data_IF_306045514617
#
_entry.id   IF_306045514617
#
_cell.length_a   1.000
_cell.length_b   1.000
_cell.length_c   1.000
_cell.angle_alpha   90.00
_cell.angle_beta   90.00
_cell.angle_gamma   90.00
#
_symmetry.space_group_name_H-M   'P 1'
#
loop_
_entity.id
_entity.type
_entity.pdbx_description
1 polymer ?
#
# COMPACT_ATOMS: atom_id res chain seq x y z
N UNK A 1 -1.37 -29.47 56.15
CA UNK A 1 -1.91 -28.29 55.67
C UNK A 1 -1.43 -28.70 54.28
N UNK A 2 -2.26 -28.75 53.11
CA UNK A 2 -2.51 -28.64 51.63
C UNK A 2 -1.15 -27.69 51.33
N UNK A 3 -0.16 -28.05 50.23
CA UNK A 3 1.03 -27.56 49.68
C UNK A 3 -0.16 -26.34 48.74
N UNK A 4 -0.48 -25.36 48.70
CA UNK A 4 -1.00 -24.06 47.58
C UNK A 4 -0.50 -24.43 46.45
N UNK A 5 -1.05 -24.63 45.26
CA UNK A 5 0.01 -25.06 43.84
C UNK A 5 0.56 -23.32 43.99
N UNK A 6 1.90 -23.80 42.96
CA UNK A 6 2.62 -22.72 42.56
C UNK A 6 2.07 -22.19 41.24
N UNK A 7 1.92 -20.82 41.17
CA UNK A 7 1.56 -19.69 39.99
C UNK A 7 2.25 -20.16 39.12
N UNK A 8 1.93 -20.56 38.14
CA UNK A 8 2.40 -21.52 36.71
C UNK A 8 1.53 -20.53 35.46
N UNK A 9 0.19 -19.70 35.94
CA UNK A 9 -0.33 -19.36 34.60
C UNK A 9 -0.74 -17.60 35.39
N UNK A 10 -0.55 -17.01 34.17
CA UNK A 10 -1.06 -15.46 34.78
C UNK A 10 -2.70 -14.83 34.09
N UNK A 11 -2.93 -14.13 33.82
CA UNK A 11 -4.21 -13.70 33.03
C UNK A 11 -4.41 -12.32 32.49
N UNK A 12 -4.40 -12.59 31.63
CA UNK A 12 -3.44 -11.05 30.56
C UNK A 12 -4.61 -10.18 30.24
N UNK A 13 -4.86 -9.01 29.98
CA UNK A 13 -5.72 -8.05 30.39
C UNK A 13 -6.89 -8.22 29.08
N UNK A 14 -6.97 -8.99 27.97
CA UNK A 14 -7.58 -9.49 27.49
C UNK A 14 -8.88 -10.67 27.77
N UNK A 15 -8.41 -11.65 29.17
CA UNK A 15 -8.91 -12.10 29.92
C UNK A 15 -7.90 -13.62 29.32
N UNK A 16 -7.19 -13.73 28.88
CA UNK A 16 -6.65 -14.90 28.29
C UNK A 16 -5.43 -15.89 29.20
N UNK A 17 -5.64 -16.55 29.73
CA UNK A 17 -5.04 -17.74 30.55
C UNK A 17 -4.08 -17.96 29.83
N UNK A 18 -1.98 -17.32 30.36
CA UNK A 18 -1.18 -17.67 29.75
C UNK A 18 -0.28 -18.52 30.45
N UNK A 19 0.67 -19.16 30.37
CA UNK A 19 1.75 -19.23 30.95
C UNK A 19 2.97 -18.23 31.88
N UNK A 20 2.98 -18.73 32.78
CA UNK A 20 4.14 -17.46 33.50
C UNK A 20 5.34 -17.57 33.22
N UNK A 21 6.43 -16.74 32.54
CA UNK A 21 7.43 -16.49 32.16
C UNK A 21 8.23 -15.89 32.89
N UNK A 22 8.73 -15.73 34.00
CA UNK A 22 10.00 -15.03 34.57
C UNK A 22 10.87 -14.03 33.85
N UNK A 23 11.51 -14.80 33.08
CA UNK A 23 12.12 -14.12 31.80
C UNK A 23 12.04 -13.07 31.35
N UNK A 24 10.33 -12.96 31.11
CA UNK A 24 9.65 -11.40 30.68
C UNK A 24 9.77 -10.14 31.15
N UNK A 25 9.86 -10.99 32.69
CA UNK A 25 9.70 -9.79 33.87
C UNK A 25 11.30 -9.56 33.92
N UNK A 26 12.48 -10.48 33.78
CA UNK A 26 14.00 -9.64 33.56
C UNK A 26 14.67 -8.78 32.53
N UNK A 27 13.75 -9.39 31.39
CA UNK A 27 13.89 -8.59 30.14
C UNK A 27 12.99 -6.82 30.00
N UNK A 28 11.71 -7.00 31.32
CA UNK A 28 11.49 -5.77 31.51
C UNK A 28 12.19 -4.44 32.25
N UNK A 29 12.79 -5.66 32.75
CA UNK A 29 13.60 -5.06 34.35
C UNK A 29 15.03 -4.52 33.84
N UNK A 30 15.71 -5.09 32.96
CA UNK A 30 17.11 -4.79 32.14
C UNK A 30 16.66 -3.43 30.86
N UNK A 31 15.27 -3.25 30.19
CA UNK A 31 14.77 -2.18 29.48
C UNK A 31 14.57 -0.96 30.28
N UNK A 32 14.18 -1.16 31.99
CA UNK A 32 14.07 -0.02 32.65
C UNK A 32 15.62 0.20 33.07
N UNK A 33 16.38 -0.86 33.20
CA UNK A 33 17.60 -0.43 34.49
C UNK A 33 18.50 0.18 33.14
N UNK A 34 18.67 -0.31 31.71
CA UNK A 34 19.44 0.49 30.86
C UNK A 34 18.72 1.82 30.35
N UNK A 35 17.50 2.13 30.37
CA UNK A 35 16.95 3.39 30.17
C UNK A 35 17.07 4.96 31.20
N UNK A 36 17.84 4.42 32.18
CA UNK A 36 18.51 5.09 33.13
C UNK A 36 20.21 5.27 33.34
N UNK A 37 20.84 4.40 32.22
CA UNK A 37 21.89 4.35 31.96
C UNK A 37 23.15 3.53 32.69
N UNK A 38 21.90 2.13 33.38
CA UNK A 38 22.99 0.99 34.33
C UNK A 38 23.60 0.36 33.20
N UNK A 39 24.80 0.19 33.74
CA UNK A 39 25.49 -0.92 32.28
C UNK A 39 25.61 -2.64 33.18
N UNK A 40 25.10 -2.48 34.13
CA UNK A 40 25.29 -3.78 35.22
C UNK A 40 23.94 -4.29 34.66
N UNK A 41 22.91 -4.01 34.34
CA UNK A 41 21.61 -4.03 34.04
C UNK A 41 21.06 -5.57 33.95
N UNK A 42 22.08 -6.33 33.33
CA UNK A 42 21.49 -7.77 32.73
C UNK A 42 21.25 -8.37 34.29
N UNK A 43 22.51 -9.01 34.69
CA UNK A 43 22.81 -9.35 36.19
C UNK A 43 21.95 -8.98 37.35
N UNK A 44 21.56 -7.87 37.56
CA UNK A 44 20.97 -7.22 38.00
C UNK A 44 19.36 -7.77 37.58
N UNK A 45 18.70 -7.36 36.60
CA UNK A 45 17.22 -7.61 36.26
C UNK A 45 17.35 -9.12 36.53
N UNK A 46 18.23 -10.10 36.54
CA UNK A 46 17.52 -11.76 36.74
C UNK A 46 17.11 -11.65 38.19
N UNK A 47 18.09 -10.52 38.88
CA UNK A 47 17.48 -10.79 40.43
C UNK A 47 17.34 -10.41 40.88
N UNK A 48 16.16 -9.37 40.53
CA UNK A 48 15.26 -8.45 40.44
C UNK A 48 13.97 -9.60 40.33
N UNK A 49 13.96 -9.83 38.91
CA UNK A 49 13.26 -10.45 38.58
C UNK A 49 12.87 -12.33 39.31
N UNK A 50 14.05 -12.58 39.82
CA UNK A 50 13.80 -13.55 41.03
C UNK A 50 13.23 -13.52 42.06
N UNK A 51 13.15 -12.50 42.82
CA UNK A 51 12.58 -11.73 43.83
C UNK A 51 11.27 -11.16 43.65
N UNK A 52 11.14 -10.50 42.25
CA UNK A 52 9.70 -10.47 41.99
C UNK A 52 9.22 -11.79 41.77
N UNK A 53 9.33 -12.68 41.40
CA UNK A 53 9.15 -14.17 40.87
C UNK A 53 8.79 -14.92 42.33
N UNK A 54 9.62 -14.49 43.45
CA UNK A 54 8.73 -15.35 44.65
C UNK A 54 8.07 -14.35 45.39
N UNK A 55 8.01 -13.49 45.24
CA UNK A 55 6.89 -12.16 45.63
C UNK A 55 5.34 -12.31 45.23
N UNK A 56 5.53 -13.02 43.83
CA UNK A 56 4.23 -12.95 42.87
C UNK A 56 3.96 -14.77 43.31
N UNK A 57 4.62 -15.83 43.82
CA UNK A 57 4.36 -17.06 44.00
C UNK A 57 3.77 -17.12 45.38
N UNK A 58 4.40 -15.89 46.54
CA UNK A 58 4.40 -16.34 47.80
C UNK A 58 2.98 -15.57 47.81
N UNK A 59 2.11 -14.21 47.06
CA UNK A 59 1.18 -13.18 47.50
C UNK A 59 -0.21 -14.25 46.17
N UNK A 60 0.39 -15.03 45.64
CA UNK A 60 -0.56 -15.58 44.40
C UNK A 60 -0.96 -17.09 45.19
N UNK A 61 -0.73 -17.80 46.31
CA UNK A 61 -0.97 -18.74 46.25
C UNK A 61 -2.36 -19.46 46.12
N UNK A 62 -2.96 -20.43 45.00
CA UNK A 62 -3.89 -20.87 44.68
C UNK A 62 -4.95 -19.91 43.91
N UNK A 63 -4.47 -18.62 43.67
CA UNK A 63 -5.32 -17.71 42.84
C UNK A 63 -4.12 -17.41 41.42
N UNK A 64 -4.53 -17.05 40.05
CA UNK A 64 -4.12 -16.49 39.22
C UNK A 64 -4.00 -15.01 39.16
N UNK A 65 -3.02 -14.45 39.14
CA UNK A 65 -2.61 -13.41 39.41
C UNK A 65 -2.67 -12.85 37.93
N UNK A 66 -3.41 -11.25 37.68
CA UNK A 66 -3.59 -10.76 36.65
C UNK A 66 -1.70 -9.96 36.05
N UNK A 67 -1.79 -9.64 34.84
CA UNK A 67 -0.55 -8.61 34.46
C UNK A 67 -0.22 -7.96 35.50
N UNK A 68 -1.52 -7.28 35.66
CA UNK A 68 -0.96 -5.79 36.80
C UNK A 68 -0.14 -6.16 37.93
N UNK A 69 -1.00 -7.11 37.97
CA UNK A 69 -0.58 -7.72 40.00
C UNK A 69 1.04 -8.06 39.65
N UNK A 70 1.22 -8.21 38.94
CA UNK A 70 2.83 -9.18 38.28
C UNK A 70 3.93 -7.49 38.52
N UNK A 71 3.29 -6.75 37.38
CA UNK A 71 3.72 -5.21 37.29
C UNK A 71 3.99 -4.59 38.12
N UNK A 72 2.82 -4.11 39.26
CA UNK A 72 2.42 -3.75 40.58
C UNK A 72 3.81 -4.79 41.86
N UNK A 73 4.34 -5.55 41.53
CA UNK A 73 5.29 -6.54 42.50
C UNK A 73 6.32 -5.76 42.15
N UNK A 74 6.78 -6.68 40.60
CA UNK A 74 8.00 -5.54 39.95
C UNK A 74 8.72 -4.26 40.33
N UNK A 75 7.32 -3.24 40.49
CA UNK A 75 7.43 -1.53 41.15
C UNK A 75 7.92 -1.91 42.03
N UNK A 76 7.03 -2.66 43.01
CA UNK A 76 7.68 -2.60 44.74
C UNK A 76 9.31 -3.13 44.70
N UNK A 77 9.28 -4.41 44.17
CA UNK A 77 11.14 -5.14 44.00
C UNK A 77 12.06 -3.81 43.77
N UNK A 78 11.71 -3.23 42.82
CA UNK A 78 12.99 -2.13 41.96
C UNK A 78 13.05 -1.17 42.96
N UNK A 79 11.65 -0.39 43.95
CA UNK A 79 11.84 0.83 45.08
C UNK A 79 12.31 0.53 46.10
N UNK A 80 11.95 -1.26 46.89
CA UNK A 80 12.63 -1.72 48.13
C UNK A 80 14.46 -1.71 47.82
N UNK A 81 14.85 -2.22 46.68
CA UNK A 81 16.14 -2.80 46.20
C UNK A 81 17.08 -1.41 45.78
N UNK A 82 16.30 -0.43 45.82
CA UNK A 82 17.17 1.07 45.84
C UNK A 82 17.13 1.63 44.35
N UNK A 83 16.63 0.85 43.39
CA UNK A 83 16.80 1.15 41.68
C UNK A 83 15.11 2.19 41.59
N UNK A 84 15.51 3.26 42.53
CA UNK A 84 14.48 4.43 42.04
C UNK A 84 13.89 4.81 41.15
N UNK A 85 15.04 5.23 40.17
CA UNK A 85 15.04 5.47 38.57
C UNK A 85 14.44 4.74 38.19
N UNK A 86 15.33 3.56 38.03
CA UNK A 86 14.01 2.95 37.03
C UNK A 86 12.91 2.21 37.23
N UNK A 87 12.56 2.31 38.36
CA UNK A 87 11.04 2.34 39.10
C UNK A 87 10.23 3.01 38.30
N UNK A 88 10.92 4.53 38.69
CA UNK A 88 9.93 5.39 37.57
C UNK A 88 10.16 5.28 36.53
N UNK A 89 11.20 4.54 35.53
CA UNK A 89 11.07 4.42 33.91
C UNK A 89 10.31 3.38 33.58
N UNK A 90 10.50 2.68 34.51
CA UNK A 90 8.81 1.29 34.03
C UNK A 90 7.67 1.64 34.53
N UNK A 91 7.38 2.48 35.48
CA UNK A 91 6.28 2.77 35.24
C UNK A 91 5.78 3.81 34.20
N UNK A 92 6.56 4.89 34.56
CA UNK A 92 6.00 5.61 32.69
C UNK A 92 5.90 5.01 31.66
N UNK A 93 7.35 3.84 31.43
CA UNK A 93 6.92 2.26 30.15
C UNK A 93 5.56 2.33 29.98
N UNK A 94 5.34 1.41 31.58
CA UNK A 94 3.91 1.15 31.34
C UNK A 94 2.92 1.86 31.08
N UNK A 95 2.78 3.03 31.80
CA UNK A 95 1.27 4.07 31.33
C UNK A 95 1.69 4.57 29.83
N UNK A 96 2.53 5.09 29.34
CA UNK A 96 2.57 4.70 28.13
C UNK A 96 2.40 4.22 27.03
N UNK A 97 2.38 2.96 27.82
CA UNK A 97 1.92 1.74 26.70
C UNK A 97 0.69 1.24 26.98
N UNK A 98 -0.42 2.22 28.33
CA UNK A 98 -1.59 1.83 28.63
C UNK A 98 -2.20 2.77 27.60
N UNK A 99 -1.88 4.01 27.71
CA UNK A 99 -2.10 4.95 26.95
C UNK A 99 -2.63 4.63 25.47
N UNK A 100 -1.36 3.90 24.12
CA UNK A 100 -1.45 3.48 23.38
C UNK A 100 -2.35 2.56 23.27
N UNK A 101 -2.49 1.89 24.33
CA UNK A 101 -3.71 0.43 24.14
C UNK A 101 -5.06 0.93 24.13
N UNK A 102 -5.32 2.30 25.10
CA UNK A 102 -6.17 2.77 24.73
C UNK A 102 -6.60 3.48 23.96
N UNK A 103 -5.72 4.15 22.74
CA UNK A 103 -5.88 5.00 21.74
C UNK A 103 -5.85 3.82 20.63
N UNK A 104 -5.66 2.75 21.06
CA UNK A 104 -5.75 1.72 19.92
C UNK A 104 -7.49 0.62 19.92
N UNK A 105 -8.01 0.71 20.93
CA UNK A 105 -9.01 0.58 21.48
C UNK A 105 -10.00 1.53 21.23
N UNK A 106 -9.79 2.30 20.98
CA UNK A 106 -10.76 3.64 20.43
C UNK A 106 -11.19 3.09 18.76
N UNK A 107 -10.07 2.74 18.47
CA UNK A 107 -10.40 2.15 16.90
C UNK A 107 -11.14 0.56 16.79
N UNK A 108 -10.95 0.26 17.76
CA UNK A 108 -12.15 -1.35 18.19
C UNK A 108 -11.25 -2.37 17.51
N UNK A 109 -9.94 -2.08 16.97
CA UNK A 109 -8.34 -3.15 16.58
C UNK A 109 -8.31 -3.71 17.98
N UNK A 110 -8.28 -4.96 18.04
CA UNK A 110 -6.81 -6.03 18.64
C UNK A 110 -5.77 -5.85 17.83
N UNK A 111 -4.51 -5.67 18.42
CA UNK A 111 -3.60 -5.65 18.13
C UNK A 111 -2.58 -6.60 18.69
N UNK A 112 -2.10 -7.41 18.01
CA UNK A 112 -1.47 -8.68 18.46
C UNK A 112 -0.41 -8.80 17.84
N UNK A 113 0.49 -7.69 16.98
CA UNK A 113 1.47 -7.44 16.47
C UNK A 113 2.30 -6.14 17.05
N UNK A 114 1.39 -5.51 18.28
CA UNK A 114 2.44 -4.24 19.27
C UNK A 114 2.28 -3.17 17.92
N UNK A 115 1.61 -2.88 16.78
CA UNK A 115 2.18 -2.31 15.80
C UNK A 115 1.95 -0.23 16.40
N UNK A 116 2.34 0.70 15.53
CA UNK A 116 2.17 1.76 15.90
C UNK A 116 0.93 2.04 15.84
N UNK A 117 0.40 3.25 16.87
CA UNK A 117 -1.13 3.80 16.53
C UNK A 117 -1.67 4.24 15.19
N UNK A 118 -0.80 4.69 14.74
CA UNK A 118 -1.00 5.38 12.44
C UNK A 118 -1.54 3.93 12.05
N UNK A 119 -0.16 3.17 12.08
CA UNK A 119 -0.87 1.63 11.47
C UNK A 119 -1.72 1.03 11.63
N UNK A 120 -2.05 0.77 13.44
CA UNK A 120 -3.51 0.22 13.58
C UNK A 120 -4.82 0.87 12.90
N UNK A 121 -4.89 2.33 13.47
CA UNK A 121 -5.96 3.16 12.17
C UNK A 121 -5.52 3.19 10.58
N UNK A 122 -4.97 2.94 10.14
CA UNK A 122 -4.49 2.62 8.32
C UNK A 122 -5.36 1.08 8.37
N UNK A 123 -5.01 0.36 9.19
CA UNK A 123 -4.97 -1.51 9.17
C UNK A 123 -6.59 -1.21 9.73
N UNK A 124 -7.66 -0.56 10.69
CA UNK A 124 -8.79 -0.17 10.88
C UNK A 124 -9.77 0.08 9.25
N UNK A 125 -9.30 0.99 9.09
CA UNK A 125 -10.05 2.04 8.01
C UNK A 125 -9.98 1.28 6.77
N UNK A 126 -9.09 0.41 6.13
CA UNK A 126 -8.52 0.34 4.62
C UNK A 126 -8.36 -1.43 4.95
N UNK A 127 -7.71 -1.92 5.70
CA UNK A 127 -7.42 -3.67 5.37
C UNK A 127 -7.75 -4.73 6.23
N UNK A 128 -8.50 -4.36 7.65
CA UNK A 128 -9.25 -5.48 8.37
C UNK A 128 -10.87 -5.55 8.21
N UNK A 129 -11.04 -6.84 7.53
CA UNK A 129 -12.32 -6.87 7.78
C UNK A 129 -13.28 -6.57 8.41
N UNK A 130 -14.51 -6.49 7.66
CA UNK A 130 -15.79 -5.67 8.98
C UNK A 130 -16.42 -6.47 8.73
N UNK A 131 -17.60 -6.53 9.71
CA UNK A 131 -19.12 -7.06 9.45
C UNK A 131 -19.80 -6.54 8.68
N UNK A 132 -21.14 -6.42 8.21
CA UNK A 132 -22.22 -5.92 7.68
C UNK A 132 -22.35 -4.93 8.62
N UNK A 133 -22.44 -4.73 9.89
CA UNK A 133 -22.56 -3.60 11.01
C UNK A 133 -20.88 -2.73 11.12
N UNK A 134 -19.75 -3.07 10.20
CA UNK A 134 -18.68 -2.20 9.98
C UNK A 134 -18.01 -2.18 11.29
N UNK A 135 -18.10 -3.25 12.19
CA UNK A 135 -17.21 -3.75 12.90
C UNK A 135 -16.19 -4.43 12.47
N UNK A 136 -14.81 -3.92 13.21
CA UNK A 136 -13.71 -4.64 13.11
C UNK A 136 -13.73 -6.16 13.48
N UNK A 137 -13.13 -7.25 12.87
CA UNK A 137 -13.82 -8.71 12.79
C UNK A 137 -12.29 -9.61 12.93
N UNK A 138 -11.51 -9.09 12.52
CA UNK A 138 -9.86 -9.62 12.18
C UNK A 138 -8.66 -8.49 12.97
N UNK A 139 -8.10 -9.29 13.41
CA UNK A 139 -6.60 -8.39 14.33
C UNK A 139 -5.49 -8.66 13.05
N UNK A 140 -4.59 -7.80 12.96
CA UNK A 140 -3.34 -7.78 12.48
C UNK A 140 -2.43 -9.00 11.77
N UNK A 141 -2.45 -9.96 12.80
CA UNK A 141 -2.01 -11.36 12.67
C UNK A 141 -3.31 -11.93 12.21
N UNK A 142 -4.23 -12.32 12.26
CA UNK A 142 -4.66 -13.03 11.53
C UNK A 142 -5.35 -12.60 9.86
N UNK A 143 -4.95 -11.69 9.73
CA UNK A 143 -5.28 -10.40 8.63
C UNK A 143 -4.15 -11.17 7.69
N UNK A 144 -2.95 -11.29 7.99
CA UNK A 144 -1.73 -11.64 7.86
C UNK A 144 -1.95 -13.56 7.47
N UNK A 145 -2.63 -14.03 8.13
CA UNK A 145 -2.48 -15.15 8.24
C UNK A 145 -3.67 -15.83 7.32
N UNK A 146 -4.75 -15.06 7.17
CA UNK A 146 -5.58 -15.21 6.42
C UNK A 146 -4.84 -15.06 5.08
N UNK A 147 -4.20 -14.09 4.34
CA UNK A 147 -3.65 -13.95 3.20
C UNK A 147 -2.01 -14.86 3.00
N UNK A 148 -1.75 -15.44 3.94
CA UNK A 148 -0.63 -16.31 4.24
C UNK A 148 -1.31 -17.92 3.14
N UNK A 149 -2.69 -18.05 4.27
CA UNK A 149 -3.13 -19.47 3.55
C UNK A 149 -3.97 -19.15 2.06
N UNK A 150 -4.43 -17.60 1.83
CA UNK A 150 -4.77 -17.69 0.56
C UNK A 150 -3.70 -17.71 -0.67
N UNK A 151 -2.41 -17.13 -0.51
CA UNK A 151 -1.69 -17.62 -1.12
C UNK A 151 -0.86 -19.01 -1.61
N UNK A 152 -0.64 -19.66 0.03
CA UNK A 152 -0.16 -20.67 -0.32
C UNK A 152 -0.97 -21.88 -0.82
N UNK A 153 -1.74 -21.43 -1.13
CA UNK A 153 -3.27 -22.55 -1.56
C UNK A 153 -3.12 -22.79 -3.26
N UNK A 154 -2.36 -21.66 -3.79
CA UNK A 154 -2.05 -22.14 -5.06
C UNK A 154 -0.82 -23.14 -5.22
N UNK A 155 0.14 -23.41 -4.28
CA UNK A 155 1.07 -24.83 -4.22
C UNK A 155 0.69 -25.98 -5.07
N UNK A 156 -0.50 -26.23 -4.37
CA UNK A 156 -1.19 -27.81 -5.00
C UNK A 156 -1.57 -27.86 -6.08
N UNK A 157 -1.57 -26.79 -6.86
CA UNK A 157 -1.94 -26.90 -8.45
C UNK A 157 -0.12 -27.09 -9.42
N UNK A 158 0.78 -26.96 -8.83
CA UNK A 158 2.02 -26.79 -8.89
C UNK A 158 2.86 -28.23 -8.30
N UNK A 159 2.46 -28.69 -7.21
CA UNK A 159 3.10 -30.10 -6.50
C UNK A 159 1.75 -30.20 -5.58
N UNK A 160 1.31 -31.47 -6.42
CA UNK A 160 0.43 -32.60 -5.33
C UNK A 160 0.81 -32.81 -3.87
N UNK A 161 2.32 -32.44 -3.86
CA UNK A 161 2.36 -33.39 -2.49
C UNK A 161 2.81 -31.92 -1.50
N UNK A 162 2.56 -30.48 -1.80
CA UNK A 162 3.32 -29.59 -1.57
C UNK A 162 2.86 -29.52 0.15
N UNK A 163 3.89 -29.08 1.20
CA UNK A 163 3.08 -29.31 2.35
C UNK A 163 2.82 -27.29 2.63
N UNK A 164 1.61 -26.99 2.91
CA UNK A 164 0.78 -26.01 2.26
C UNK A 164 0.50 -25.14 3.82
N UNK A 165 0.89 -26.08 4.89
CA UNK A 165 1.10 -25.89 6.30
C UNK A 165 2.23 -25.32 6.36
N UNK A 166 3.60 -25.85 5.80
CA UNK A 166 4.82 -25.08 5.63
C UNK A 166 5.08 -24.09 4.80
N UNK A 167 4.09 -23.78 3.69
CA UNK A 167 4.00 -22.33 2.80
C UNK A 167 3.70 -21.46 3.81
N UNK A 168 2.34 -21.44 4.39
CA UNK A 168 1.29 -20.67 5.01
C UNK A 168 2.51 -19.94 6.05
N UNK A 169 2.57 -20.96 6.94
CA UNK A 169 3.71 -20.41 8.32
C UNK A 169 4.80 -19.88 7.86
N UNK A 170 5.55 -19.33 6.49
CA UNK A 170 6.15 -18.84 5.99
C UNK A 170 6.63 -17.49 5.51
N UNK A 171 5.09 -17.69 5.20
CA UNK A 171 4.43 -16.35 4.21
C UNK A 171 3.89 -15.54 5.12
N UNK A 172 3.24 -16.07 6.22
CA UNK A 172 3.09 -15.67 7.96
C UNK A 172 4.08 -14.93 8.29
N UNK A 173 5.00 -15.93 8.14
CA UNK A 173 6.40 -15.58 9.37
C UNK A 173 7.40 -14.01 8.66
N UNK A 174 7.19 -13.89 7.10
CA UNK A 174 7.72 -12.83 6.47
C UNK A 174 6.93 -11.78 6.62
N UNK A 175 5.78 -12.15 6.51
CA UNK A 175 4.73 -10.46 6.72
C UNK A 175 5.24 -9.95 8.48
N UNK A 176 5.15 -11.09 9.53
CA UNK A 176 4.96 -10.61 10.54
C UNK A 176 6.33 -10.20 11.47
N UNK A 177 7.05 -10.83 10.68
CA UNK A 177 8.47 -10.03 10.67
C UNK A 177 8.81 -9.22 10.12
N UNK A 178 8.36 -8.39 9.00
CA UNK A 178 7.91 -7.35 8.18
C UNK A 178 9.48 -7.44 7.02
N UNK A 179 9.92 -8.98 7.17
CA UNK A 179 10.96 -8.75 5.96
C UNK A 179 10.67 -8.34 4.66
N UNK A 180 8.83 -8.66 3.91
CA UNK A 180 8.17 -8.84 3.28
C UNK A 180 7.03 -8.43 3.09
N UNK A 181 5.98 -7.16 2.38
CA UNK A 181 4.89 -6.81 2.53
C UNK A 181 4.36 -6.72 1.42
N UNK A 182 2.93 -7.88 0.59
CA UNK A 182 2.43 -7.99 -0.37
C UNK A 182 1.55 -6.59 -0.73
N UNK A 183 1.35 -6.02 -2.36
CA UNK A 183 0.63 -5.19 -2.19
C UNK A 183 -0.70 -5.24 -1.34
N UNK A 184 -1.55 -3.79 -1.01
CA UNK A 184 -2.27 -3.22 -0.20
C UNK A 184 -3.63 -4.14 -1.18
N UNK A 185 -4.51 -4.37 -2.53
CA UNK A 185 -5.49 -4.99 -2.58
C UNK A 185 -5.07 -7.06 -2.02
N UNK A 186 -3.57 -7.12 -2.37
CA UNK A 186 -3.75 -8.75 -1.71
C UNK A 186 -3.64 -8.85 -0.18
N UNK A 187 -3.38 -7.71 0.36
CA UNK A 187 -3.75 -7.72 2.27
C UNK A 187 -5.10 -7.56 1.94
N UNK A 188 -5.94 -6.64 1.24
CA UNK A 188 -7.45 -6.29 1.71
C UNK A 188 -8.20 -7.53 0.84
N UNK A 189 -7.67 -8.04 0.04
CA UNK A 189 -8.98 -9.08 -0.74
C UNK A 189 -8.52 -11.07 -0.49
N UNK A 190 -6.66 -10.65 -0.38
CA UNK A 190 -6.82 -12.65 -0.35
C UNK A 190 -7.82 -13.19 0.50
N UNK A 191 -8.21 -14.23 0.16
CA UNK A 191 -9.05 -15.11 1.09
C UNK A 191 -10.61 -14.43 1.28
N UNK A 192 -10.98 -13.54 0.41
CA UNK A 192 -12.09 -12.89 0.29
C UNK A 192 -12.59 -12.88 -0.93
N UNK A 193 -14.40 -12.81 -0.95
CA UNK A 193 -15.54 -12.99 -2.40
C UNK A 193 -14.51 -12.20 -3.13
N UNK A 194 -13.89 -10.70 -3.30
CA UNK A 194 -13.37 -9.90 -4.57
C UNK A 194 -12.34 -10.57 -5.34
N UNK A 195 -11.85 -11.23 -4.04
CA UNK A 195 -9.89 -12.15 -4.57
C UNK A 195 -9.03 -11.26 -5.36
N UNK A 196 -9.57 -9.67 -5.92
CA UNK A 196 -8.33 -8.98 -6.71
C UNK A 196 -7.19 -8.69 -5.95
N UNK A 197 -6.25 -9.62 -6.32
CA UNK A 197 -4.46 -8.84 -5.35
C UNK A 197 -4.05 -8.44 -6.51
N UNK A 198 -4.07 -8.11 -7.79
CA UNK A 198 -3.31 -7.45 -8.16
C UNK A 198 -3.85 -5.63 -8.44
N UNK A 199 -2.97 -4.54 -8.30
CA UNK A 199 -3.01 -3.59 -8.02
C UNK A 199 -3.23 -2.36 -9.22
N UNK A 200 -3.02 -2.89 -10.27
CA UNK A 200 -3.08 -1.71 -11.79
C UNK A 200 -2.96 -2.48 -12.49
N UNK A 201 -3.49 -1.98 -13.63
CA UNK A 201 -3.78 -2.52 -14.90
C UNK A 201 -3.18 -1.37 -16.33
N UNK A 202 -3.25 -1.53 -17.02
CA UNK A 202 -3.14 -0.85 -18.06
C UNK A 202 -4.06 -1.42 -19.60
N UNK A 203 -5.16 -0.72 -19.43
CA UNK A 203 -6.30 -0.76 -20.64
C UNK A 203 -5.98 0.05 -21.77
N UNK A 204 -6.24 -0.48 -22.88
CA UNK A 204 -5.68 -0.18 -24.55
C UNK A 204 -7.40 0.64 -24.20
N UNK A 205 -7.17 2.16 -25.49
CA UNK A 205 -8.47 2.58 -25.70
C UNK A 205 -8.11 2.81 -27.21
N UNK A 206 -9.04 2.24 -27.77
CA UNK A 206 -9.35 2.05 -29.26
C UNK A 206 -9.77 3.43 -29.72
N UNK A 207 -9.72 3.90 -31.31
CA UNK A 207 -10.01 5.02 -31.76
C UNK A 207 -11.68 4.51 -32.12
N UNK A 208 -12.42 3.98 -31.67
CA UNK A 208 -13.90 4.07 -31.37
C UNK A 208 -14.50 4.29 -30.37
N UNK A 209 -15.87 4.94 -30.68
CA UNK A 209 -17.40 5.09 -29.35
C UNK A 209 -17.06 3.31 -28.69
N UNK A 210 -17.29 2.25 -29.37
CA UNK A 210 -17.61 1.31 -28.79
C UNK A 210 -15.95 0.89 -27.88
N UNK A 211 -14.60 1.17 -28.23
CA UNK A 211 -13.68 0.71 -27.72
C UNK A 211 -13.13 1.75 -26.32
N UNK A 212 -13.61 2.78 -26.66
CA UNK A 212 -13.63 3.70 -26.13
C UNK A 212 -14.61 3.31 -24.39
N UNK A 213 -15.74 3.45 -24.78
CA UNK A 213 -16.44 2.75 -24.00
C UNK A 213 -16.47 1.29 -23.38
N UNK A 214 -15.73 0.62 -24.17
CA UNK A 214 -15.37 -0.22 -23.34
C UNK A 214 -14.39 -0.23 -22.12
N UNK A 215 -13.19 0.28 -22.42
CA UNK A 215 -12.11 0.32 -22.03
C UNK A 215 -12.66 1.76 -20.21
N UNK A 216 -13.65 2.30 -20.72
CA UNK A 216 -14.44 2.74 -19.21
C UNK A 216 -15.05 1.83 -18.18
N UNK A 217 -15.68 0.40 -19.33
CA UNK A 217 -16.97 -0.27 -18.62
C UNK A 217 -15.54 -1.31 -17.57
N UNK A 218 -13.93 -1.58 -18.20
CA UNK A 218 -13.42 -2.32 -17.81
C UNK A 218 -12.47 -1.53 -16.67
N UNK A 219 -12.41 -0.35 -16.67
CA UNK A 219 -11.99 0.53 -15.98
C UNK A 219 -12.79 0.63 -14.76
N UNK A 220 -13.91 0.42 -15.05
CA UNK A 220 -15.19 0.71 -13.55
C UNK A 220 -15.46 -0.63 -12.77
N UNK A 221 -15.11 -1.94 -13.49
CA UNK A 221 -15.13 -3.15 -12.86
C UNK A 221 -13.63 -3.56 -11.90
N UNK A 222 -12.15 -2.81 -12.32
CA UNK A 222 -11.33 -2.53 -12.03
C UNK A 222 -11.39 -1.81 -10.47
N UNK A 223 -11.89 -0.50 -10.69
CA UNK A 223 -11.84 0.27 -9.77
C UNK A 223 -12.69 -0.29 -8.94
N UNK A 224 -14.23 -0.67 -9.19
CA UNK A 224 -14.68 -1.57 -8.07
C UNK A 224 -14.00 -2.72 -7.36
N UNK A 225 -12.95 -3.18 -7.26
CA UNK A 225 -12.15 -4.00 -6.92
C UNK A 225 -11.04 -3.49 -6.05
N UNK A 226 -10.88 -1.89 -6.40
CA UNK A 226 -9.71 -1.30 -5.59
C UNK A 226 -8.78 -0.94 -6.44
N UNK A 227 -8.56 -1.41 -7.50
CA UNK A 227 -7.69 -1.56 -8.43
C UNK A 227 -7.47 -0.22 -9.25
N UNK A 228 -5.98 0.59 -9.55
CA UNK A 228 -5.84 1.65 -10.81
C UNK A 228 -5.93 1.16 -11.80
N UNK A 229 -6.26 2.40 -12.77
CA UNK A 229 -5.85 1.85 -14.26
C UNK A 229 -4.79 2.79 -15.04
N UNK A 230 -3.71 2.45 -15.95
CA UNK A 230 -3.24 3.50 -16.94
C UNK A 230 -3.56 3.63 -18.44
N UNK A 231 -4.01 4.46 -19.10
CA UNK A 231 -4.31 4.58 -20.71
C UNK A 231 -3.28 5.03 -21.37
N UNK A 232 -3.23 4.54 -22.34
CA UNK A 232 -2.32 5.56 -23.85
C UNK A 232 -3.55 6.16 -24.74
N UNK A 233 -3.68 7.35 -24.77
CA UNK A 233 -5.08 7.66 -25.57
C UNK A 233 -4.36 8.26 -26.67
N UNK A 234 -2.70 8.04 -26.96
CA UNK A 234 -2.12 8.17 -28.25
C UNK A 234 -2.74 7.90 -29.25
N UNK A 235 -3.44 6.83 -29.99
CA UNK A 235 -3.89 6.04 -30.84
C UNK A 235 -5.52 6.91 -31.28
N UNK A 236 -6.17 7.89 -30.55
CA UNK A 236 -7.55 8.49 -30.59
C UNK A 236 -6.92 9.35 -31.60
N UNK A 237 -8.09 9.39 -32.48
CA UNK A 237 -8.20 10.72 -33.60
C UNK A 237 -7.83 11.96 -32.85
N UNK A 238 -7.14 13.20 -33.57
CA UNK A 238 -7.39 14.71 -33.03
C UNK A 238 -8.54 15.10 -32.79
N UNK A 239 -8.97 16.27 -32.27
CA UNK A 239 -9.37 17.06 -32.03
C UNK A 239 -9.71 17.78 -33.71
N UNK A 240 -11.25 17.87 -34.20
CA UNK A 240 -11.42 18.17 -35.48
C UNK A 240 -11.51 17.00 -36.90
N UNK A 241 -10.57 16.09 -36.81
CA UNK A 241 -10.56 14.90 -37.33
C UNK A 241 -12.04 14.16 -38.03
N UNK A 242 -11.86 14.00 -39.29
CA UNK A 242 -13.21 13.29 -39.68
C UNK A 242 -14.13 11.88 -38.63
N UNK A 243 -15.19 12.35 -38.23
CA UNK A 243 -15.96 10.88 -38.48
C UNK A 243 -16.50 10.58 -39.56
N UNK A 244 -16.64 9.48 -39.64
CA UNK A 244 -16.81 8.64 -41.04
C UNK A 244 -18.26 8.31 -40.83
N UNK A 245 -19.02 7.83 -39.68
CA UNK A 245 -19.94 7.15 -39.38
C UNK A 245 -21.30 8.76 -39.50
N UNK A 246 -20.81 9.80 -38.93
CA UNK A 246 -21.85 10.80 -38.66
C UNK A 246 -21.32 12.11 -39.53
N UNK A 247 -20.28 11.85 -40.77
CA UNK A 247 -19.65 13.00 -41.40
C UNK A 247 -19.75 14.24 -40.19
N UNK A 248 -18.90 14.06 -39.02
CA UNK A 248 -18.78 15.24 -38.11
C UNK A 248 -17.60 14.96 -38.08
N UNK A 249 -17.14 15.94 -36.80
CA UNK A 249 -15.65 16.38 -36.23
C UNK A 249 -15.37 15.57 -35.08
N UNK A 250 -14.29 14.78 -35.11
CA UNK A 250 -14.14 14.53 -33.56
C UNK A 250 -13.99 15.43 -31.98
N UNK A 251 -14.18 15.51 -31.37
CA UNK A 251 -13.71 16.14 -29.82
C UNK A 251 -12.33 15.76 -29.43
N UNK A 252 -11.56 14.98 -29.64
CA UNK A 252 -10.36 14.75 -29.64
C UNK A 252 -10.00 13.77 -28.05
N UNK A 253 -8.51 13.47 -27.86
CA UNK A 253 -8.58 12.51 -26.23
C UNK A 253 -8.93 13.36 -25.10
N UNK A 254 -8.78 14.25 -24.97
CA UNK A 254 -8.52 15.13 -23.98
C UNK A 254 -10.28 15.53 -23.51
N UNK A 255 -11.10 15.41 -24.67
CA UNK A 255 -12.67 15.39 -24.32
C UNK A 255 -13.26 14.14 -23.63
N UNK A 256 -12.16 13.05 -24.36
CA UNK A 256 -12.86 11.87 -23.61
C UNK A 256 -12.02 11.61 -22.51
N UNK A 257 -11.04 11.79 -22.50
CA UNK A 257 -10.36 11.89 -21.10
C UNK A 257 -11.13 12.66 -19.66
N UNK A 258 -12.28 13.23 -19.74
CA UNK A 258 -13.39 13.98 -18.88
C UNK A 258 -14.27 12.79 -18.60
N UNK A 259 -14.65 11.81 -19.36
CA UNK A 259 -15.55 10.77 -18.87
C UNK A 259 -15.39 9.59 -18.76
N UNK A 260 -13.61 9.37 -18.31
CA UNK A 260 -12.94 8.41 -17.39
C UNK A 260 -13.04 9.11 -15.99
N UNK A 261 -12.56 10.47 -16.30
CA UNK A 261 -12.45 11.06 -15.07
C UNK A 261 -13.89 11.44 -14.50
N UNK A 262 -15.01 11.75 -15.21
CA UNK A 262 -15.97 11.50 -14.12
C UNK A 262 -16.87 9.97 -13.84
N UNK A 263 -16.26 9.25 -14.82
CA UNK A 263 -17.13 8.03 -14.09
C UNK A 263 -16.08 6.92 -12.74
N UNK A 264 -14.76 7.78 -13.09
CA UNK A 264 -13.52 7.08 -11.68
C UNK A 264 -14.76 8.41 -10.50
N UNK A 265 -14.92 9.48 -10.23
CA UNK A 265 -15.30 10.12 -9.38
C UNK A 265 -16.46 9.74 -8.82
N UNK A 266 -17.88 8.70 -9.62
CA UNK A 266 -18.45 8.19 -8.99
C UNK A 266 -18.51 7.13 -8.57
N UNK A 267 -17.39 6.46 -9.16
CA UNK A 267 -17.29 4.95 -8.26
C UNK A 267 -16.30 5.06 -6.98
N UNK A 268 -15.50 6.48 -6.32
CA UNK A 268 -14.89 6.60 -5.88
C UNK A 268 -15.53 6.85 -4.38
N UNK A 269 -16.98 6.75 -4.30
CA UNK A 269 -17.90 7.03 -3.43
C UNK A 269 -18.66 5.49 -2.96
N UNK A 270 -18.65 4.59 -3.50
CA UNK A 270 -18.54 3.15 -3.03
C UNK A 270 -17.48 2.08 -2.45
N UNK A 271 -16.59 2.39 -3.12
CA UNK A 271 -14.93 1.47 -3.24
C UNK A 271 -14.42 1.53 -1.53
N UNK A 272 -13.86 0.54 -0.66
CA UNK A 272 -12.53 0.84 0.14
C UNK A 272 -11.64 1.70 0.33
N UNK A 273 -11.22 2.28 -1.30
CA UNK A 273 -10.13 2.68 -1.92
C UNK A 273 -10.64 3.51 -3.07
N UNK A 274 -9.62 4.92 -3.04
CA UNK A 274 -9.94 6.18 -4.16
C UNK A 274 -9.29 5.00 -5.78
N UNK A 275 -9.94 4.85 -6.49
CA UNK A 275 -9.34 4.50 -7.97
C UNK A 275 -8.50 5.53 -8.54
N UNK A 276 -7.64 5.49 -9.27
CA UNK A 276 -6.45 6.93 -10.10
C UNK A 276 -6.67 5.95 -11.02
N UNK A 277 -6.12 6.79 -11.72
CA UNK A 277 -5.92 6.92 -13.25
C UNK A 277 -4.48 7.50 -13.82
N UNK A 278 -3.67 6.64 -14.90
CA UNK A 278 -2.64 7.32 -15.68
C UNK A 278 -2.94 7.85 -16.88
N UNK A 279 -3.11 9.03 -17.60
CA UNK A 279 -3.19 9.21 -18.93
C UNK A 279 -1.98 9.82 -19.44
N UNK A 280 -1.51 8.70 -20.61
CA UNK A 280 -0.54 9.09 -21.49
C UNK A 280 -0.75 9.44 -22.82
N UNK A 281 -0.02 10.68 -22.96
CA UNK A 281 -0.21 11.32 -24.31
C UNK A 281 1.22 11.33 -25.12
N UNK A 282 1.50 10.71 -26.44
CA UNK A 282 2.33 10.78 -27.21
C UNK A 282 2.80 12.37 -27.48
N UNK A 283 4.15 13.11 -27.35
CA UNK A 283 4.65 14.02 -27.66
C UNK A 283 3.87 14.68 -29.32
N UNK A 284 3.97 13.87 -29.91
CA UNK A 284 3.77 13.73 -31.35
C UNK A 284 2.31 13.76 -32.08
N UNK A 285 1.60 13.51 -30.69
CA UNK A 285 -0.11 13.78 -31.01
C UNK A 285 -0.18 15.23 -31.54
N UNK A 286 -1.39 15.52 -32.25
CA UNK A 286 -1.74 16.67 -32.77
C UNK A 286 -2.35 17.68 -31.48
N UNK A 287 -2.82 17.05 -30.57
CA UNK A 287 -3.59 17.84 -29.18
C UNK A 287 -2.37 17.61 -28.08
N UNK A 288 -1.25 17.81 -28.40
CA UNK A 288 -0.64 17.25 -27.25
C UNK A 288 -0.20 18.78 -26.15
N UNK A 289 -0.37 20.17 -27.20
CA UNK A 289 -0.78 21.47 -26.23
C UNK A 289 -1.85 21.24 -25.36
N UNK A 290 -3.01 20.84 -25.85
CA UNK A 290 -4.37 20.94 -25.06
C UNK A 290 -4.19 20.20 -23.75
N UNK A 291 -3.47 19.45 -23.95
CA UNK A 291 -3.27 17.88 -23.21
C UNK A 291 -2.24 18.21 -21.92
N UNK A 292 -1.18 18.90 -21.99
CA UNK A 292 -0.12 19.54 -21.23
C UNK A 292 -0.64 20.40 -20.82
N UNK A 293 -1.87 21.53 -20.68
CA UNK A 293 -2.44 22.37 -20.03
C UNK A 293 -3.65 21.47 -19.67
N UNK A 294 -4.31 20.58 -19.54
CA UNK A 294 -5.45 19.78 -19.39
C UNK A 294 -5.73 19.96 -17.71
N UNK A 295 -4.56 20.36 -17.13
CA UNK A 295 -5.27 20.49 -15.70
C UNK A 295 -4.53 21.68 -14.83
N UNK A 296 -4.69 22.68 -15.87
CA UNK A 296 -4.05 24.10 -15.78
C UNK A 296 -5.54 24.50 -14.78
N UNK A 297 -6.73 24.16 -16.05
CA UNK A 297 -7.75 24.47 -14.74
C UNK A 297 -8.31 23.89 -13.03
N UNK A 298 -8.42 25.15 -12.02
CA UNK A 298 -8.29 23.60 -10.63
C UNK A 298 -10.00 23.02 -10.99
N UNK A 299 -9.49 21.54 -10.26
CA UNK A 299 -10.38 20.46 -10.62
C UNK A 299 -11.26 19.53 -12.05
N UNK A 300 -9.97 20.54 -12.88
CA UNK A 300 -10.04 19.43 -14.07
C UNK A 300 -8.92 18.01 -14.04
N UNK A 301 -9.67 17.04 -14.72
CA UNK A 301 -9.40 15.72 -14.83
C UNK A 301 -8.40 15.10 -13.27
N UNK A 302 -9.15 15.69 -11.84
CA UNK A 302 -8.86 15.24 -10.92
C UNK A 302 -8.46 14.08 -10.32
N UNK A 303 -8.93 12.97 -10.96
CA UNK A 303 -8.72 11.62 -10.78
C UNK A 303 -7.55 11.04 -11.71
N UNK A 304 -6.89 11.95 -12.31
CA UNK A 304 -5.90 11.47 -13.58
C UNK A 304 -4.53 11.89 -12.55
N UNK A 305 -3.53 10.98 -13.23
CA UNK A 305 -2.32 11.36 -13.14
C UNK A 305 -1.59 11.48 -14.29
N UNK A 306 -1.46 12.43 -15.55
CA UNK A 306 -0.95 12.68 -16.69
C UNK A 306 0.88 12.71 -17.14
N UNK A 307 0.86 12.07 -17.86
CA UNK A 307 2.48 12.41 -18.67
C UNK A 307 2.73 12.36 -20.25
N UNK A 308 3.04 13.50 -20.41
CA UNK A 308 3.58 13.41 -22.01
C UNK A 308 4.76 11.80 -21.99
N UNK A 309 4.46 11.36 -22.95
CA UNK A 309 5.11 10.10 -23.46
C UNK A 309 6.50 10.88 -24.89
N UNK A 310 7.55 10.68 -24.25
CA UNK A 310 8.43 11.02 -24.66
C UNK A 310 9.46 10.85 -25.71
N UNK A 311 9.17 10.98 -26.85
CA UNK A 311 10.63 9.88 -27.86
C UNK A 311 11.86 10.43 -27.56
N UNK A 312 13.15 9.87 -28.28
CA UNK A 312 14.18 10.35 -28.60
C UNK A 312 14.49 11.26 -29.39
N UNK A 313 13.43 11.18 -30.33
CA UNK A 313 13.98 12.18 -31.39
C UNK A 313 12.95 13.42 -31.49
N UNK A 314 11.88 13.61 -29.84
CA UNK A 314 11.61 15.04 -29.78
C UNK A 314 12.73 15.44 -28.33
N UNK A 315 13.22 14.22 -27.77
CA UNK A 315 14.36 14.60 -26.48
C UNK A 315 15.85 15.19 -27.63
N UNK A 316 15.99 14.71 -28.82
CA UNK A 316 17.12 15.30 -29.61
C UNK A 316 16.58 16.37 -30.11
N UNK A 317 15.60 16.68 -30.89
CA UNK A 317 15.03 18.14 -31.30
C UNK A 317 14.84 18.93 -30.01
N UNK A 318 14.54 18.89 -28.95
CA UNK A 318 15.16 19.93 -27.53
C UNK A 318 16.37 20.36 -27.21
N UNK A 319 17.06 19.68 -27.44
CA UNK A 319 18.69 19.47 -27.22
C UNK A 319 19.04 20.32 -28.17
N UNK A 320 18.99 20.62 -29.28
CA UNK A 320 19.70 20.96 -30.61
C UNK A 320 18.64 21.96 -31.10
N UNK A 321 17.67 22.59 -30.59
CA UNK A 321 16.40 23.64 -30.22
C UNK A 321 16.01 23.65 -31.84
N UNK A 322 15.62 22.54 -32.19
CA UNK A 322 14.41 22.21 -33.82
C UNK A 322 13.43 22.03 -33.34
N UNK A 323 12.33 22.02 -34.23
CA UNK A 323 11.01 21.85 -35.27
C UNK A 323 10.71 20.28 -35.01
N UNK A 324 9.55 19.81 -34.34
CA UNK A 324 9.62 18.17 -34.17
C UNK A 324 7.93 18.19 -35.24
N UNK A 325 7.52 16.92 -36.07
CA UNK A 325 6.25 16.72 -36.38
C UNK A 325 5.19 16.28 -35.58
N UNK A 326 4.20 16.88 -35.37
CA UNK A 326 2.62 16.10 -34.98
C UNK A 326 2.29 15.58 -36.46
N UNK A 327 1.89 14.05 -35.83
CA UNK A 327 1.43 12.91 -36.99
C UNK A 327 -0.03 12.79 -36.01
N UNK A 328 -1.01 12.61 -37.33
CA UNK A 328 -2.54 12.35 -36.65
C UNK A 328 -1.97 10.20 -36.76
N UNK A 329 -2.17 10.12 -35.59
CA UNK A 329 -2.31 8.59 -35.79
C UNK A 329 -3.32 7.56 -36.10
N UNK A 330 -4.31 8.29 -36.98
CA UNK A 330 -5.14 7.66 -37.65
C UNK A 330 -4.67 7.44 -39.53
N UNK A 331 -4.23 8.97 -39.77
CA UNK A 331 -3.70 9.00 -41.26
C UNK A 331 -2.13 8.52 -41.25
N UNK A 332 -1.29 8.59 -40.68
CA UNK A 332 0.27 9.31 -40.63
C UNK A 332 0.98 9.60 -41.40
N UNK A 333 -0.23 10.65 -41.39
CA UNK A 333 -0.23 12.35 -41.90
C UNK A 333 0.76 13.73 -41.01
N UNK A 334 1.80 14.14 -41.31
CA UNK A 334 1.91 15.31 -40.81
C UNK A 334 1.23 16.27 -41.02
N UNK A 335 0.84 16.63 -39.34
CA UNK A 335 -0.38 17.80 -39.44
C UNK A 335 0.26 19.10 -39.13
N UNK A 336 1.04 19.41 -38.17
CA UNK A 336 1.81 20.93 -38.30
C UNK A 336 3.36 20.25 -37.33
N UNK A 337 4.14 21.77 -37.40
CA UNK A 337 5.29 21.43 -36.73
C UNK A 337 5.52 22.32 -35.62
N UNK A 338 6.18 21.91 -33.91
CA UNK A 338 6.55 22.90 -33.08
C UNK A 338 7.79 22.72 -33.03
N UNK A 339 8.42 23.74 -32.47
CA UNK A 339 9.39 24.22 -31.89
C UNK A 339 9.89 23.01 -30.36
N UNK A 340 10.59 22.29 -30.62
CA UNK A 340 10.57 21.17 -29.12
C UNK A 340 10.81 21.92 -27.76
N UNK A 341 11.49 23.17 -28.40
CA UNK A 341 11.77 23.53 -26.77
C UNK A 341 10.64 24.48 -26.36
N UNK A 342 9.84 25.38 -26.72
CA UNK A 342 8.72 25.81 -26.28
C UNK A 342 8.01 24.30 -25.59
N UNK A 343 7.23 23.67 -26.55
CA UNK A 343 6.73 22.61 -25.93
C UNK A 343 7.23 21.94 -24.27
N UNK A 344 8.92 21.51 -24.27
CA UNK A 344 9.76 20.91 -23.03
C UNK A 344 9.60 22.28 -22.05
N UNK A 345 9.42 23.60 -22.53
CA UNK A 345 9.33 24.21 -21.38
C UNK A 345 7.35 24.45 -20.89
N UNK A 346 6.81 24.11 -21.74
CA UNK A 346 5.45 24.42 -21.48
C UNK A 346 5.41 23.10 -20.62
N UNK A 347 6.00 21.69 -20.79
CA UNK A 347 5.75 20.63 -20.14
C UNK A 347 6.14 20.94 -18.66
N UNK A 348 7.35 21.69 -18.66
CA UNK A 348 8.13 22.05 -17.35
C UNK A 348 7.38 22.68 -16.08
N UNK A 349 6.70 23.91 -16.91
CA UNK A 349 5.79 25.17 -16.41
C UNK A 349 4.68 24.20 -15.93
N UNK A 350 4.51 23.50 -16.69
CA UNK A 350 2.66 23.43 -16.51
C UNK A 350 2.48 21.91 -15.04
N UNK A 351 4.14 21.08 -14.99
CA UNK A 351 4.43 20.58 -13.96
C UNK A 351 5.15 21.27 -12.85
N UNK A 352 5.72 21.67 -13.14
CA UNK A 352 5.98 23.47 -11.65
C UNK A 352 4.81 23.93 -10.75
N UNK A 353 3.77 23.90 -11.98
CA UNK A 353 2.58 24.60 -11.52
C UNK A 353 1.51 24.08 -10.59
N UNK A 354 0.90 22.80 -11.19
CA UNK A 354 0.05 21.58 -10.98
C UNK A 354 0.72 20.26 -10.29
N UNK A 355 2.04 19.45 -10.92
CA UNK A 355 2.50 18.81 -10.41
C UNK A 355 2.42 18.04 -11.79
N UNK A 356 1.47 18.30 -12.79
CA UNK A 356 1.39 17.32 -14.05
C UNK A 356 2.07 18.47 -15.17
N UNK A 357 2.16 18.04 -16.41
CA UNK A 357 2.48 16.43 -16.70
C UNK A 357 4.17 15.59 -15.84
N UNK A 358 3.85 14.58 -15.97
CA UNK A 358 5.15 13.83 -15.75
C UNK A 358 5.82 13.32 -17.05
N UNK A 359 6.82 12.76 -17.21
CA UNK A 359 7.41 12.28 -18.39
C UNK A 359 7.48 11.06 -18.78
N UNK A 360 7.25 10.52 -19.18
CA UNK A 360 7.22 9.21 -19.71
C UNK A 360 8.64 8.82 -20.72
N UNK A 361 9.30 8.04 -20.90
CA UNK A 361 10.68 8.08 -22.17
C UNK A 361 10.36 6.56 -23.22
N UNK A 362 9.19 6.86 -23.80
CA UNK A 362 8.58 5.50 -24.31
C UNK A 362 9.43 4.86 -24.80
N UNK A 363 10.73 5.44 -25.80
CA UNK A 363 11.99 4.83 -26.38
C UNK A 363 12.21 3.71 -25.16
N UNK A 364 12.92 4.39 -24.38
CA UNK A 364 13.35 3.60 -23.30
C UNK A 364 12.70 2.45 -22.68
N UNK A 365 11.74 3.09 -22.25
CA UNK A 365 10.79 1.37 -22.03
C UNK A 365 10.85 0.24 -23.03
N UNK A 366 10.68 1.08 -24.70
CA UNK A 366 10.51 -0.27 -25.45
C UNK A 366 11.60 -1.22 -25.58
N UNK A 367 12.84 -0.22 -25.37
CA UNK A 367 14.51 -0.86 -25.72
C UNK A 367 14.70 -1.77 -24.79
N UNK A 368 13.64 -1.40 -23.63
CA UNK A 368 14.13 -2.55 -22.18
C UNK A 368 13.38 -3.51 -22.16
N UNK A 369 12.08 -3.29 -22.91
CA UNK A 369 11.31 -4.50 -23.22
C UNK A 369 11.48 -6.00 -23.13
N UNK A 370 11.04 -6.94 -22.31
CA UNK A 370 11.06 -7.92 -21.96
C UNK A 370 10.71 -8.95 -22.84
N UNK A 371 9.93 -8.62 -23.39
CA UNK A 371 8.70 -8.79 -24.57
C UNK A 371 7.72 -8.88 -25.85
N UNK A 372 8.93 -8.02 -26.33
CA UNK A 372 8.48 -7.01 -27.28
C UNK A 372 8.05 -7.47 -28.40
N UNK A 373 7.94 -8.66 -28.32
CA UNK A 373 7.23 -9.82 -29.63
C UNK A 373 5.60 -9.66 -29.48
N UNK A 374 5.12 -9.04 -28.18
CA UNK A 374 4.15 -9.46 -27.70
C UNK A 374 3.54 -8.06 -27.50
N UNK A 375 4.39 -6.97 -27.76
CA UNK A 375 3.81 -5.53 -28.33
C UNK A 375 4.43 -4.35 -27.75
N UNK A 376 4.17 -3.44 -28.09
CA UNK A 376 4.81 -1.74 -27.34
C UNK A 376 3.80 -1.39 -26.61
N UNK A 377 4.94 -1.18 -24.88
CA UNK A 377 4.08 -0.39 -24.24
C UNK A 377 4.40 0.90 -24.27
N UNK A 378 3.00 1.63 -24.21
CA UNK A 378 2.38 2.61 -24.00
C UNK A 378 2.12 3.37 -22.78
N UNK A 379 1.77 2.88 -22.48
CA UNK A 379 1.47 3.16 -20.86
C UNK A 379 1.93 2.59 -19.68
N UNK A 380 1.87 3.35 -18.66
CA UNK A 380 1.94 2.93 -17.32
C UNK A 380 1.19 2.80 -16.04
N UNK A 381 1.20 2.01 -15.37
CA UNK A 381 -0.01 2.49 -14.31
C UNK A 381 0.10 3.76 -13.17
N UNK A 382 -0.85 4.48 -12.52
CA UNK A 382 -0.94 5.17 -11.80
C UNK A 382 0.14 5.97 -11.68
N UNK A 383 1.09 4.70 -10.62
CA UNK A 383 2.17 5.55 -9.85
C UNK A 383 3.44 6.08 -11.22
N UNK A 384 2.99 5.16 -12.21
CA UNK A 384 4.57 5.55 -12.81
C UNK A 384 5.81 4.77 -13.32
N UNK A 385 5.67 3.83 -12.20
CA UNK A 385 6.91 3.12 -11.96
C UNK A 385 6.53 1.90 -12.91
N UNK A 386 5.40 1.39 -13.22
CA UNK A 386 5.16 -0.19 -13.74
C UNK A 386 4.87 0.18 -15.06
N UNK A 387 5.63 0.38 -16.16
CA UNK A 387 5.39 0.12 -17.64
C UNK A 387 4.86 -1.28 -17.86
N UNK A 388 3.57 -1.03 -18.92
CA UNK A 388 2.64 -2.45 -18.82
C UNK A 388 2.22 -2.58 -19.97
N UNK A 389 2.25 -3.78 -20.78
CA UNK A 389 1.07 -4.04 -22.15
C UNK A 389 -0.20 -4.36 -22.02
N UNK A 390 -0.84 -4.12 -23.03
CA UNK A 390 -2.46 -3.98 -23.01
C UNK A 390 -2.72 -5.22 -21.91
N UNK A 391 -3.78 -4.88 -20.67
CA UNK A 391 -4.40 -5.72 -19.98
C UNK A 391 -3.42 -6.66 -18.73
N UNK A 392 -2.04 -6.38 -19.15
CA UNK A 392 -0.95 -6.33 -17.86
C UNK A 392 -1.57 -5.86 -16.67
N UNK A 393 -1.34 -6.72 -15.67
CA UNK A 393 -1.36 -6.67 -14.09
C UNK A 393 -0.15 -6.13 -13.31
N UNK A 394 -0.22 -5.29 -12.62
CA UNK A 394 0.74 -4.67 -11.36
C UNK A 394 0.85 -5.65 -10.22
N UNK A 395 1.42 -6.68 -10.33
CA UNK A 395 1.29 -7.89 -9.18
C UNK A 395 2.86 -7.31 -8.08
N UNK A 396 2.62 -6.18 -7.08
CA UNK A 396 3.69 -5.28 -5.90
C UNK A 396 4.10 -6.64 -4.79
N UNK A 397 4.95 -6.50 -3.97
CA UNK A 397 5.35 -6.69 -2.78
C UNK A 397 6.87 -5.70 -2.69
N UNK A 398 6.81 -5.36 -1.46
CA UNK A 398 7.71 -4.71 -1.17
C UNK A 398 8.77 -5.55 0.07
N UNK A 399 10.42 -5.42 -0.01
CA UNK A 399 11.01 -6.10 0.78
C UNK A 399 11.10 -4.92 1.89
N UNK A 400 11.38 -5.06 3.22
CA UNK A 400 11.81 -3.76 4.27
C UNK A 400 13.62 -3.85 4.21
N UNK A 401 14.06 -3.24 3.38
CA UNK A 401 15.93 -2.94 3.56
C UNK A 401 16.44 -2.68 5.03
N UNK A 402 15.29 -2.40 6.05
CA UNK A 402 15.47 -1.72 7.41
C UNK A 402 15.78 -3.29 8.32
N UNK A 403 15.66 -4.54 7.38
CA UNK A 403 15.28 -5.91 8.77
C UNK A 403 16.75 -6.55 7.81
#
# INVERSE_FOLDING_TARGET
>A
MGAGSKVSRIVKRDGRVVEFMPEKIAAAVDKALKAVGETEGEAVSVDLAREAKERVQRGFRGRTPTVEDVQDIVEKVLIEAGYVAAAKAYILYRQRHAELRDAKRFFGVADDLKLGVNAVKVLERRYLLKDESGRVVETPGEMFRRVATAVSAVEKKYDKGADLSAWEDRFYRFMTEFLFLPNSPTLMNAGTSLGQLSACFVIPVEDSIAGIFDAVKDMALIHQSGGGTGFSFSRLRPRGDVVRSTHGVASGPVSFMHVFDSATEVIKQGGRRRGANMGVLRVDHPDIIEFISAKEADGSLSNFNISVGVTEVFMRAVQEDERYPLINPRTGEMVKELRARDVFDLIATSAWRSGDPGIVFLDKINEANPTPLLGMIECTNPCGEMPLLPFESCNLGSINLSR
#
